data_IF_530460212534
#
_entry.id   IF_530460212534
#
_cell.length_a   1.000
_cell.length_b   1.000
_cell.length_c   1.000
_cell.angle_alpha   90.00
_cell.angle_beta   90.00
_cell.angle_gamma   90.00
#
_symmetry.space_group_name_H-M   'P 1'
#
loop_
_entity.id
_entity.type
_entity.pdbx_description
1 polymer ?
#
# COMPACT_ATOMS: atom_id res chain seq x y z
N UNK A 1 9.36 10.24 14.13
CA UNK A 1 9.26 10.88 12.76
C UNK A 1 7.92 11.57 11.88
N UNK A 2 7.74 12.52 11.12
CA UNK A 2 6.49 12.71 10.59
C UNK A 2 6.18 11.53 9.51
N UNK A 3 5.07 10.75 9.60
CA UNK A 3 4.93 9.69 8.55
C UNK A 3 3.70 10.19 7.70
N UNK A 4 3.54 9.53 6.63
CA UNK A 4 2.53 9.90 5.28
C UNK A 4 2.05 8.34 5.14
N UNK A 5 0.95 7.80 5.59
CA UNK A 5 0.41 7.06 4.89
C UNK A 5 -0.37 7.55 3.62
N UNK A 6 0.14 7.22 2.52
CA UNK A 6 -0.44 7.24 1.46
C UNK A 6 -1.63 6.67 0.90
N UNK A 7 -3.08 7.00 0.12
CA UNK A 7 -3.92 5.98 -0.18
C UNK A 7 -4.78 4.86 0.57
N UNK A 8 -4.77 5.78 1.97
CA UNK A 8 -5.31 4.32 3.06
C UNK A 8 -6.33 5.29 3.70
N UNK A 9 -7.21 5.15 3.97
CA UNK A 9 -8.26 5.20 4.48
C UNK A 9 -8.97 4.58 5.92
N UNK A 10 -8.47 3.25 5.82
CA UNK A 10 -8.56 2.51 6.76
C UNK A 10 -7.78 2.57 8.53
N UNK A 11 -6.56 3.25 8.22
CA UNK A 11 -6.04 3.83 9.17
C UNK A 11 -5.22 2.95 10.11
N UNK A 12 -5.51 1.73 9.51
CA UNK A 12 -4.24 0.47 10.04
C UNK A 12 -2.87 0.73 9.76
N UNK A 13 -1.89 1.18 8.94
CA UNK A 13 -0.92 1.71 8.85
C UNK A 13 -0.57 2.67 9.51
N UNK A 14 -1.50 3.98 9.19
CA UNK A 14 -1.20 4.88 10.61
C UNK A 14 -1.25 4.51 11.56
N UNK A 15 -2.29 3.69 12.19
CA UNK A 15 -2.09 3.95 13.95
C UNK A 15 -1.39 2.67 14.59
N UNK A 16 -0.37 1.52 13.47
CA UNK A 16 0.65 1.01 13.71
C UNK A 16 2.47 2.03 13.81
N UNK A 17 2.34 2.90 13.17
CA UNK A 17 3.42 3.92 13.30
C UNK A 17 2.84 4.69 14.36
N UNK A 18 1.77 5.27 15.08
CA UNK A 18 1.55 6.17 15.80
C UNK A 18 1.23 5.48 17.19
N UNK A 19 1.17 3.77 17.10
CA UNK A 19 1.47 3.31 18.42
C UNK A 19 3.27 3.15 18.69
N UNK A 20 3.93 3.22 17.99
CA UNK A 20 5.40 3.21 17.57
C UNK A 20 5.70 4.72 18.21
N UNK A 21 4.76 5.64 18.36
CA UNK A 21 5.41 7.09 18.76
C UNK A 21 5.71 8.02 17.71
N UNK A 22 5.01 7.63 16.13
CA UNK A 22 5.33 8.42 15.28
C UNK A 22 4.20 9.41 15.24
N UNK A 23 4.51 10.97 14.14
CA UNK A 23 3.55 11.41 14.34
C UNK A 23 3.07 11.10 12.44
N UNK A 24 1.88 10.44 12.46
CA UNK A 24 1.31 9.25 11.26
C UNK A 24 0.36 10.16 11.44
N UNK A 25 -0.08 10.28 9.71
CA UNK A 25 -1.15 11.07 9.12
C UNK A 25 -1.36 10.09 7.80
N UNK A 26 -2.66 9.23 7.71
CA UNK A 26 -3.17 8.93 6.20
C UNK A 26 -3.68 10.13 5.78
N UNK A 27 -3.55 9.99 4.20
CA UNK A 27 -4.39 10.51 3.17
C UNK A 27 -5.29 10.04 2.43
N UNK A 28 -6.51 9.86 2.14
CA UNK A 28 -7.41 9.05 0.75
C UNK A 28 -8.37 10.53 0.88
N UNK A 29 -8.98 10.24 -0.54
CA UNK A 29 -10.03 10.54 -1.23
C UNK A 29 -11.00 10.16 -0.29
N UNK A 30 -10.95 9.60 0.41
CA UNK A 30 -12.58 8.37 1.12
C UNK A 30 -11.92 9.52 2.95
N UNK A 31 -13.00 9.21 3.24
CA UNK A 31 -12.88 9.48 4.99
C UNK A 31 -12.43 8.15 5.51
N UNK A 32 -11.69 8.64 6.66
CA UNK A 32 -11.37 7.83 7.41
C UNK A 32 -12.60 6.76 8.69
N UNK A 33 -11.82 5.32 8.40
CA UNK A 33 -12.78 4.41 8.66
C UNK A 33 -12.31 4.63 10.45
N UNK A 34 -11.42 4.92 11.15
CA UNK A 34 -11.05 5.10 12.47
C UNK A 34 -10.73 6.84 12.60
N UNK A 35 -11.20 6.63 14.24
CA UNK A 35 -10.46 8.30 14.19
C UNK A 35 -9.09 8.22 14.34
N UNK A 36 -9.14 9.49 13.92
CA UNK A 36 -7.19 9.36 13.67
C UNK A 36 -6.49 10.84 12.34
N UNK A 37 -5.66 11.03 13.01
CA UNK A 37 -4.68 11.97 11.87
C UNK A 37 -4.90 11.49 10.52
N UNK A 38 -6.34 12.22 10.02
CA UNK A 38 -6.69 11.95 8.75
C UNK A 38 -6.81 13.24 7.60
N UNK A 39 -5.78 13.21 6.05
CA UNK A 39 -6.21 14.43 5.30
C UNK A 39 -7.11 13.53 4.44
N UNK A 40 -8.60 14.10 4.47
CA UNK A 40 -9.40 13.61 3.36
C UNK A 40 -9.07 14.95 2.15
N UNK A 41 -8.60 14.25 0.78
CA UNK A 41 -8.30 14.85 -0.28
C UNK A 41 -7.20 14.01 -1.22
N UNK A 42 -6.46 14.84 -2.12
CA UNK A 42 -5.90 14.16 -2.60
C UNK A 42 -4.27 14.04 -2.28
N UNK A 43 -3.97 13.14 -2.28
CA UNK A 43 -2.10 12.70 -2.05
C UNK A 43 -1.47 13.98 -2.65
N UNK A 44 -0.97 14.06 -3.65
CA UNK A 44 -0.77 14.90 -4.50
C UNK A 44 -0.31 16.17 -4.00
N UNK A 45 -1.38 16.71 -3.00
CA UNK A 45 -1.57 18.32 -2.62
C UNK A 45 -0.76 18.17 -1.44
N UNK A 46 -0.28 16.94 -0.56
CA UNK A 46 0.60 17.32 0.26
C UNK A 46 1.60 16.36 0.85
N UNK A 47 2.37 15.97 -0.86
CA UNK A 47 3.73 15.00 -0.46
C UNK A 47 4.99 16.47 -0.71
N UNK A 48 4.26 17.01 -0.39
CA UNK A 48 5.84 18.11 -0.08
C UNK A 48 5.79 19.32 1.10
N UNK A 49 4.81 18.30 2.14
CA UNK A 49 4.67 19.02 3.24
C UNK A 49 6.15 18.33 4.28
N UNK A 50 7.21 17.80 3.99
CA UNK A 50 8.11 17.80 4.91
C UNK A 50 7.82 16.13 5.78
N UNK A 51 7.48 15.11 4.64
CA UNK A 51 7.69 14.18 4.97
C UNK A 51 8.94 13.17 5.44
N UNK A 52 9.01 12.62 6.86
CA UNK A 52 10.40 11.86 6.93
C UNK A 52 9.81 10.39 6.02
N UNK A 53 9.13 9.79 5.83
CA UNK A 53 8.50 8.62 5.71
C UNK A 53 7.42 8.06 4.96
N UNK A 54 7.35 7.69 3.37
CA UNK A 54 5.83 7.62 3.16
C UNK A 54 5.76 6.25 2.81
N UNK A 55 4.68 5.45 3.40
CA UNK A 55 3.90 4.50 3.13
C UNK A 55 2.78 4.49 1.96
N UNK A 56 3.03 4.06 0.39
CA UNK A 56 1.65 4.47 -0.19
C UNK A 56 1.02 3.30 -0.60
N UNK A 57 -0.72 3.46 -0.67
CA UNK A 57 -0.84 2.47 -1.15
C UNK A 57 -1.86 2.71 -2.40
N UNK A 58 -1.52 3.09 -3.70
CA UNK A 58 -1.93 3.32 -4.94
C UNK A 58 -2.99 2.74 -5.74
N UNK A 59 -4.78 3.13 -6.01
CA UNK A 59 -5.19 2.08 -6.51
C UNK A 59 -4.31 1.05 -7.17
N UNK A 60 -5.15 0.11 -7.40
CA UNK A 60 -4.28 -1.19 -8.31
C UNK A 60 -5.29 -1.83 -9.35
N UNK A 61 -6.56 -1.00 -9.88
CA UNK A 61 -7.67 -1.25 -10.25
C UNK A 61 -7.06 -1.33 -11.96
N UNK A 62 -6.51 -0.22 -11.98
CA UNK A 62 -5.80 -0.39 -13.64
C UNK A 62 -4.73 -1.31 -13.54
N UNK A 63 -3.81 -1.15 -12.81
CA UNK A 63 -2.18 -2.01 -12.77
C UNK A 63 -2.52 -3.52 -12.58
N UNK A 64 -3.28 -4.11 -11.50
CA UNK A 64 -2.66 -5.56 -11.19
C UNK A 64 -3.35 -6.19 -12.43
N UNK A 65 -2.20 -7.25 -12.45
CA UNK A 65 -2.68 -8.23 -13.75
C UNK A 65 -3.86 -9.15 -13.67
N UNK A 66 -4.09 -9.32 -12.56
CA UNK A 66 -5.73 -10.00 -12.16
C UNK A 66 -6.32 -9.32 -13.23
N UNK A 67 -6.56 -8.03 -13.51
CA UNK A 67 -7.42 -6.65 -14.33
C UNK A 67 -7.00 -7.16 -15.45
N UNK A 68 -6.18 -8.12 -16.29
CA UNK A 68 -5.14 -7.74 -17.77
C UNK A 68 -6.33 -7.82 -18.84
N UNK A 69 -7.39 -8.50 -18.76
CA UNK A 69 -8.42 -8.98 -19.58
C UNK A 69 -9.12 -7.45 -20.22
N UNK A 70 -8.97 -6.54 -19.76
CA UNK A 70 -9.76 -5.44 -19.57
C UNK A 70 -8.71 -4.43 -20.04
N UNK A 71 -7.42 -4.41 -20.08
CA UNK A 71 -6.00 -3.22 -20.32
C UNK A 71 -6.09 -2.80 -21.83
N UNK A 72 -6.73 -3.71 -22.45
CA UNK A 72 -7.19 -2.86 -23.81
C UNK A 72 -7.78 -1.86 -24.35
N UNK A 73 -8.79 -2.07 -23.22
CA UNK A 73 -10.11 -0.80 -23.95
C UNK A 73 -9.86 0.22 -22.64
N UNK A 74 -8.79 -0.25 -21.70
CA UNK A 74 -8.19 0.91 -20.57
C UNK A 74 -7.22 1.28 -20.56
N UNK A 75 -6.83 2.09 -21.67
CA UNK A 75 -5.29 2.46 -22.29
C UNK A 75 -4.80 3.24 -20.94
N UNK A 76 -5.74 4.52 -21.02
CA UNK A 76 -5.44 5.80 -20.58
C UNK A 76 -5.89 5.73 -18.98
N UNK A 77 -6.86 5.17 -18.51
CA UNK A 77 -6.51 4.98 -17.62
C UNK A 77 -5.37 4.30 -16.60
N UNK A 78 -5.13 3.45 -17.16
CA UNK A 78 -3.25 2.68 -17.14
C UNK A 78 -2.74 3.49 -16.90
N UNK A 79 -2.15 4.43 -18.14
CA UNK A 79 -1.75 5.38 -18.15
C UNK A 79 -1.62 6.74 -17.09
N UNK A 80 -3.13 7.41 -17.02
CA UNK A 80 -2.75 8.12 -15.48
C UNK A 80 -2.47 7.38 -14.10
N UNK A 81 -2.41 5.63 -13.78
CA UNK A 81 -2.73 5.22 -12.83
C UNK A 81 -0.88 4.91 -12.62
N UNK A 82 -0.26 5.26 -13.69
CA UNK A 82 1.18 5.14 -14.35
C UNK A 82 1.19 5.86 -13.29
N UNK A 83 1.11 7.13 -14.50
CA UNK A 83 1.78 8.88 -13.76
C UNK A 83 1.60 9.56 -12.50
N UNK A 84 0.67 8.30 -11.75
CA UNK A 84 0.41 8.86 -10.28
C UNK A 84 1.19 7.95 -9.36
N UNK A 85 1.56 6.78 -9.84
CA UNK A 85 2.70 5.94 -9.09
C UNK A 85 4.08 6.60 -9.37
N UNK A 86 3.98 6.93 -10.63
CA UNK A 86 5.56 7.38 -10.65
C UNK A 86 5.62 8.68 -9.80
N UNK A 87 4.20 9.59 -9.74
CA UNK A 87 4.49 10.60 -8.80
C UNK A 87 5.02 10.25 -7.28
N UNK A 88 3.88 9.27 -7.25
CA UNK A 88 4.63 8.79 -5.85
C UNK A 88 5.83 8.62 -5.20
N UNK A 89 6.42 7.40 -6.06
CA UNK A 89 8.10 6.99 -6.45
C UNK A 89 8.60 8.22 -6.18
N UNK A 90 8.66 9.44 -7.00
CA UNK A 90 9.06 10.22 -7.27
C UNK A 90 9.19 11.35 -6.21
N UNK A 91 8.50 11.42 -5.39
CA UNK A 91 8.18 12.56 -4.23
C UNK A 91 9.06 12.89 -3.52
N UNK A 92 9.35 14.04 -3.13
CA UNK A 92 10.37 14.67 -2.70
C UNK A 92 10.61 14.20 -0.41
N UNK A 93 10.34 13.18 -0.66
CA UNK A 93 10.21 12.15 0.23
C UNK A 93 11.52 11.43 0.83
N UNK A 94 12.20 11.44 1.34
CA UNK A 94 13.62 10.55 1.63
C UNK A 94 13.39 9.09 1.55
N UNK A 95 12.56 8.60 2.01
CA UNK A 95 12.24 7.56 2.37
C UNK A 95 10.87 7.18 2.11
N UNK A 96 10.50 5.78 1.35
CA UNK A 96 9.49 5.73 0.39
C UNK A 96 9.01 4.43 0.44
N UNK A 97 8.26 3.78 0.67
CA UNK A 97 7.77 2.05 0.72
C UNK A 97 6.37 2.33 -0.37
N UNK A 98 6.51 1.99 -1.66
CA UNK A 98 5.08 2.08 -2.08
C UNK A 98 4.87 0.56 -2.89
N UNK A 99 3.11 -0.03 -1.69
CA UNK A 99 3.14 -1.41 -2.23
C UNK A 99 1.70 -1.36 -3.17
N UNK A 100 2.10 -2.55 -4.09
CA UNK A 100 0.77 -2.70 -5.13
C UNK A 100 0.79 -4.65 -4.81
N UNK A 101 -0.61 -4.83 -5.25
CA UNK A 101 -0.26 -6.52 -6.04
C UNK A 101 0.72 -6.54 -7.08
N UNK A 102 0.77 -7.15 -7.88
CA UNK A 102 1.79 -7.99 -8.69
C UNK A 102 0.81 -7.46 -10.10
N UNK A 103 1.69 -6.60 -10.55
CA UNK A 103 0.94 -5.57 -11.09
C UNK A 103 2.16 -4.60 -12.82
N UNK A 104 1.20 -4.25 -13.66
CA UNK A 104 2.33 -3.76 -14.80
C UNK A 104 3.34 -2.85 -14.22
N UNK A 105 3.30 -2.04 -13.16
CA UNK A 105 4.76 -1.22 -12.61
C UNK A 105 5.50 -1.79 -12.95
N UNK A 106 5.67 -3.54 -12.66
CA UNK A 106 7.02 -4.24 -12.85
C UNK A 106 7.69 -4.42 -14.11
N UNK A 107 6.71 -4.30 -15.24
CA UNK A 107 7.42 -3.80 -16.67
C UNK A 107 7.42 -2.37 -17.31
N UNK A 108 6.40 -1.59 -16.64
CA UNK A 108 6.32 -0.30 -17.00
C UNK A 108 7.27 0.69 -16.66
N UNK A 109 7.50 0.54 -15.13
CA UNK A 109 8.30 1.67 -14.70
C UNK A 109 9.98 1.13 -13.77
N UNK A 110 9.50 0.55 -13.09
CA UNK A 110 10.47 -0.70 -12.26
C UNK A 110 10.42 -2.07 -11.89
N UNK A 111 11.20 -2.86 -11.56
CA UNK A 111 10.78 -4.00 -10.82
C UNK A 111 10.64 -3.73 -9.43
N UNK A 112 9.53 -4.63 -8.31
CA UNK A 112 9.50 -4.38 -7.03
C UNK A 112 11.00 -4.42 -6.25
N UNK A 113 10.95 -4.03 -5.38
CA UNK A 113 12.27 -4.24 -4.54
C UNK A 113 12.43 -5.82 -3.29
N UNK A 114 10.84 -6.01 -3.67
CA UNK A 114 10.62 -6.90 -2.61
C UNK A 114 9.28 -7.54 -2.90
N UNK A 115 9.26 -8.91 -2.86
CA UNK A 115 7.30 -9.56 -2.41
C UNK A 115 7.43 -10.77 -1.54
N UNK A 116 5.97 -9.93 -0.83
CA UNK A 116 6.14 -10.29 0.17
C UNK A 116 4.77 -11.18 0.51
N UNK A 117 4.60 -12.00 1.50
CA UNK A 117 3.22 -12.80 2.06
C UNK A 117 2.27 -12.53 3.12
N UNK A 118 1.37 -12.33 3.22
CA UNK A 118 0.72 -12.39 4.37
C UNK A 118 0.79 -13.22 5.67
N UNK A 119 1.23 -14.59 4.88
CA UNK A 119 1.78 -15.56 6.32
C UNK A 119 3.30 -15.68 6.36
N UNK A 120 3.76 -14.49 6.28
CA UNK A 120 5.15 -14.19 6.95
C UNK A 120 4.90 -13.30 8.08
N UNK A 121 3.51 -12.61 8.13
CA UNK A 121 3.25 -11.52 9.11
C UNK A 121 2.01 -12.21 10.37
N UNK A 122 1.66 -13.64 10.39
CA UNK A 122 0.72 -13.76 11.29
C UNK A 122 -0.29 -13.77 10.93
N UNK A 123 -0.91 -14.11 9.20
CA UNK A 123 -1.67 -14.14 8.68
C UNK A 123 -1.71 -15.31 7.56
N UNK A 124 -2.14 -16.44 7.84
CA UNK A 124 -2.40 -17.96 6.86
C UNK A 124 -3.06 -17.59 5.77
N UNK A 125 -2.73 -16.44 4.79
CA UNK A 125 -2.98 -16.14 3.92
C UNK A 125 -2.24 -16.05 2.61
N UNK A 126 -2.25 -16.36 1.43
CA UNK A 126 -1.77 -16.12 0.30
C UNK A 126 -2.47 -14.73 -0.14
N UNK A 127 -1.60 -13.02 -0.70
CA UNK A 127 -1.78 -12.20 -1.45
C UNK A 127 -0.50 -11.80 -2.04
N UNK A 128 0.28 -11.93 -2.46
CA UNK A 128 1.25 -11.38 -2.92
C UNK A 128 1.48 -9.93 -3.15
N UNK A 129 1.91 -9.33 -2.31
CA UNK A 129 2.59 -7.63 -2.36
C UNK A 129 3.53 -7.58 -2.65
N UNK A 130 3.91 -6.92 -3.59
CA UNK A 130 5.19 -5.82 -4.02
C UNK A 130 5.33 -4.51 -3.38
N UNK A 131 6.68 -4.50 -2.93
CA UNK A 131 7.31 -3.06 -2.66
C UNK A 131 8.21 -2.98 -3.70
N UNK A 132 8.08 -1.51 -3.31
CA UNK A 132 9.29 -0.23 -4.07
C UNK A 132 9.72 0.25 -2.82
N UNK A 133 10.89 -0.04 -2.44
CA UNK A 133 11.54 0.77 -1.52
C UNK A 133 12.43 2.41 -2.44
N UNK A 134 12.35 2.96 -1.60
CA UNK A 134 13.63 3.92 -1.44
C UNK A 134 14.10 4.14 -0.01
N UNK A 135 15.61 4.07 0.09
CA UNK A 135 16.37 4.14 1.07
C UNK A 135 15.83 3.67 2.66
N UNK A 136 15.13 2.48 2.03
CA UNK A 136 14.45 1.62 3.16
C UNK A 136 14.86 0.34 3.31
N UNK A 137 15.64 -0.69 4.24
CA UNK A 137 15.63 -2.04 4.33
C UNK A 137 14.55 -2.81 3.70
N UNK A 138 14.73 -4.04 2.99
CA UNK A 138 13.60 -4.84 2.90
C UNK A 138 12.94 -5.29 4.44
N UNK A 139 12.19 -5.77 4.32
CA UNK A 139 11.04 -5.96 5.28
C UNK A 139 11.33 -7.64 5.71
N UNK A 140 11.68 -7.82 7.09
CA UNK A 140 12.13 -9.40 7.32
C UNK A 140 10.72 -9.59 7.91
N UNK A 141 9.87 -11.57 7.54
CA UNK A 141 9.17 -11.50 8.37
C UNK A 141 9.13 -11.23 9.51
N UNK A 142 8.30 -11.51 10.74
CA UNK A 142 8.13 -10.99 12.03
C UNK A 142 7.27 -12.14 13.01
N UNK A 143 6.54 -13.26 11.78
CA UNK A 143 5.46 -14.15 12.37
C UNK A 143 5.26 -15.27 10.84
N UNK A 144 6.25 -16.15 10.76
CA UNK A 144 5.60 -17.22 9.48
C UNK A 144 4.56 -18.19 10.28
N UNK A 145 3.80 -18.17 9.85
CA UNK A 145 2.66 -19.32 10.15
C UNK A 145 2.15 -20.20 8.82
N UNK A 146 1.72 -21.17 9.28
CA UNK A 146 1.62 -22.16 7.84
C UNK A 146 0.54 -22.28 7.37
N UNK A 147 -0.72 -21.46 7.77
CA UNK A 147 -1.65 -21.54 6.66
C UNK A 147 -1.64 -20.43 4.85
N UNK A 148 -2.15 -20.83 4.05
CA UNK A 148 -1.76 -20.86 2.96
C UNK A 148 -3.27 -20.36 2.02
N UNK A 149 -4.24 -19.90 2.60
CA UNK A 149 -5.37 -20.02 2.35
C UNK A 149 -5.29 -18.55 1.05
N UNK A 150 -6.49 -18.86 0.00
CA UNK A 150 -6.70 -17.51 -0.98
C UNK A 150 -7.95 -17.07 -0.66
N UNK A 151 -8.35 -16.73 0.77
CA UNK A 151 -9.74 -15.76 0.82
C UNK A 151 -9.77 -14.42 0.34
N UNK A 152 -8.61 -13.84 -0.01
CA UNK A 152 -8.64 -12.33 -0.49
C UNK A 152 -9.28 -12.66 -1.87
N UNK A 153 -9.12 -13.65 -3.13
CA UNK A 153 -8.50 -14.02 -4.53
C UNK A 153 -10.47 -14.56 -4.06
N UNK A 154 -10.46 -15.62 -3.26
CA UNK A 154 -12.23 -16.34 -3.71
C UNK A 154 -13.39 -15.73 -2.83
N UNK A 155 -13.05 -14.66 -2.68
CA UNK A 155 -13.90 -12.94 -1.81
C UNK A 155 -14.83 -13.19 -3.11
N UNK A 156 -16.49 -13.34 -2.15
CA UNK A 156 -17.51 -13.24 -3.52
C UNK A 156 -17.65 -11.73 -3.72
N UNK A 157 -18.29 -11.51 -4.52
CA UNK A 157 -18.92 -10.56 -5.08
C UNK A 157 -19.44 -9.71 -3.87
N UNK A 158 -19.59 -8.50 -3.70
CA UNK A 158 -20.30 -8.03 -2.83
C UNK A 158 -19.88 -6.55 -3.06
N UNK A 159 -20.71 -5.39 -2.24
CA UNK A 159 -20.36 -4.32 -2.49
C UNK A 159 -19.51 -3.42 -1.93
N UNK A 160 -18.93 -4.09 -0.66
CA UNK A 160 -17.56 -4.03 -0.20
C UNK A 160 -16.23 -4.54 -0.36
N UNK A 161 -16.70 -5.41 -1.34
CA UNK A 161 -15.40 -6.64 -1.70
C UNK A 161 -14.35 -5.58 -2.14
N UNK A 162 -14.04 -4.17 -2.69
CA UNK A 162 -13.27 -3.96 -3.18
C UNK A 162 -12.82 -2.99 -1.91
N UNK A 163 -12.97 -2.34 -0.92
CA UNK A 163 -12.79 -1.89 0.16
C UNK A 163 -12.27 -3.17 0.85
N UNK A 164 -12.52 -3.98 1.11
CA UNK A 164 -12.42 -5.32 2.12
C UNK A 164 -10.90 -5.85 1.62
N UNK A 165 -10.75 -6.02 0.36
CA UNK A 165 -9.84 -6.39 -0.88
C UNK A 165 -8.35 -5.34 -0.51
N UNK A 166 -8.64 -4.40 -0.06
CA UNK A 166 -7.60 -3.07 -0.60
C UNK A 166 -7.17 -2.95 0.90
N UNK A 167 -7.31 -3.52 2.24
CA UNK A 167 -7.05 -3.64 3.67
C UNK A 167 -5.56 -4.04 3.23
N UNK A 168 -4.64 -3.54 4.20
CA UNK A 168 -3.37 -4.08 4.25
C UNK A 168 -3.48 -4.74 5.51
N UNK A 169 -2.76 -6.06 5.61
CA UNK A 169 -2.99 -7.01 6.89
C UNK A 169 -2.21 -6.43 8.27
N UNK A 170 -2.84 -6.58 9.50
CA UNK A 170 -2.06 -5.52 10.22
C UNK A 170 -0.78 -6.18 10.86
N UNK A 171 -0.44 -7.77 10.81
CA UNK A 171 0.82 -7.53 11.06
C UNK A 171 1.54 -7.39 9.86
N UNK A 172 1.59 -6.78 8.65
CA UNK A 172 2.09 -6.50 7.62
C UNK A 172 2.51 -4.95 8.10
N UNK A 173 1.58 -4.19 8.44
CA UNK A 173 1.27 -2.81 8.92
C UNK A 173 2.76 -2.93 10.20
N UNK A 174 2.37 -3.58 11.08
CA UNK A 174 2.76 -4.09 12.61
C UNK A 174 4.36 -3.86 12.37
N UNK A 175 4.73 -4.87 11.45
CA UNK A 175 5.98 -5.15 10.56
C UNK A 175 6.78 -3.77 9.96
N UNK A 176 6.35 -3.33 9.10
CA UNK A 176 6.49 -1.46 8.24
C UNK A 176 6.86 -0.97 9.31
N UNK A 177 5.72 -0.81 10.32
CA UNK A 177 6.00 0.44 11.59
C UNK A 177 7.49 -0.03 12.77
N UNK A 178 7.88 -1.41 12.51
CA UNK A 178 8.90 -1.69 13.65
C UNK A 178 10.19 -1.48 12.88
N UNK A 179 9.82 -1.99 11.56
CA UNK A 179 11.29 -1.60 10.80
C UNK A 179 11.73 -0.52 10.30
N UNK A 180 10.68 0.03 9.93
CA UNK A 180 11.40 1.43 9.33
C UNK A 180 10.43 2.69 10.22
N UNK A 181 10.24 2.83 11.13
CA UNK A 181 10.31 3.45 12.25
C UNK A 181 11.15 3.96 13.14
#
# INVERSE_FOLDING_TARGET
MKVLVACEYSGRVRDAFKAKGHDAWSCDLLPTDVEGQHIQGSVLDVLDQGWDLMVAHPPCTHLAVSGARWFKNKQQEQHEALCFVSALLNAPIERIALENPISVISTKIKKPTQIIQPWQFGHGETKATCLWLKNLPKLEPTDIVEGREARVHKMAPSADRWKLRSLTFTGIAKAMAEQWG
#
